data_IF_090655709849
#
_entry.id   IF_090655709849
#
_cell.length_a   1.000
_cell.length_b   1.000
_cell.length_c   1.000
_cell.angle_alpha   90.00
_cell.angle_beta   90.00
_cell.angle_gamma   90.00
#
_symmetry.space_group_name_H-M   'P 1'
#
loop_
_entity.id
_entity.type
_entity.pdbx_description
1 polymer ?
#
# COMPACT_ATOMS: atom_id res chain seq x y z
N UNK A 1 -39.05 -7.13 -10.43
CA UNK A 1 -38.22 -7.53 -9.53
C UNK A 1 -38.33 -6.99 -8.50
N UNK A 2 -37.80 -7.78 -7.37
CA UNK A 2 -37.32 -7.32 -6.05
C UNK A 2 -36.87 -6.14 -5.94
N UNK A 3 -36.76 -5.22 -4.62
CA UNK A 3 -35.76 -4.38 -5.12
C UNK A 3 -34.30 -4.58 -4.36
N UNK A 4 -32.64 -4.24 -4.27
CA UNK A 4 -32.27 -4.61 -3.77
C UNK A 4 -31.90 -3.62 -2.83
N UNK A 5 -31.51 -4.29 -1.08
CA UNK A 5 -32.15 -3.94 0.16
C UNK A 5 -30.39 -3.13 0.84
N UNK A 6 -29.09 -4.42 0.43
CA UNK A 6 -27.97 -3.82 0.77
C UNK A 6 -27.01 -4.63 -0.22
N UNK A 7 -25.83 -4.49 0.00
CA UNK A 7 -24.55 -5.19 -0.74
C UNK A 7 -23.93 -5.79 0.59
N UNK A 8 -23.36 -6.54 0.31
CA UNK A 8 -21.92 -7.60 1.15
C UNK A 8 -21.10 -7.24 0.38
N UNK A 9 -19.86 -6.63 1.18
CA UNK A 9 -18.29 -6.42 0.84
C UNK A 9 -17.84 -7.40 1.31
N UNK A 10 -16.85 -8.87 1.05
CA UNK A 10 -16.10 -9.85 1.50
C UNK A 10 -14.85 -9.19 1.13
N UNK A 11 -13.93 -8.83 1.84
CA UNK A 11 -12.79 -8.80 1.92
C UNK A 11 -11.35 -9.45 2.86
N UNK A 12 -10.32 -9.78 2.23
CA UNK A 12 -9.29 -10.78 3.26
C UNK A 12 -7.95 -9.76 3.17
N UNK A 13 -7.47 -9.42 4.47
CA UNK A 13 -6.40 -8.81 4.72
C UNK A 13 -5.36 -9.34 4.62
N UNK A 14 -4.33 -9.67 3.98
CA UNK A 14 -3.19 -10.01 3.84
C UNK A 14 -3.21 -11.89 3.20
N UNK A 15 -4.19 -12.08 2.22
CA UNK A 15 -5.25 -13.10 1.82
C UNK A 15 -4.72 -14.07 3.02
N UNK A 16 -5.02 -14.10 3.92
CA UNK A 16 -4.85 -14.79 5.09
C UNK A 16 -6.27 -16.38 4.91
N UNK A 17 -6.70 -15.99 3.59
CA UNK A 17 -8.04 -17.30 3.35
C UNK A 17 -9.35 -17.28 3.79
N UNK A 18 -9.57 -15.82 4.64
CA UNK A 18 -10.83 -15.87 5.78
C UNK A 18 -11.50 -14.36 4.89
N UNK A 19 -12.52 -14.15 4.36
CA UNK A 19 -13.01 -13.42 4.04
C UNK A 19 -13.79 -12.60 5.58
N UNK A 20 -13.62 -11.20 5.41
CA UNK A 20 -14.50 -10.40 6.80
C UNK A 20 -15.51 -9.44 5.84
N UNK A 21 -16.92 -9.67 6.07
CA UNK A 21 -17.98 -9.40 5.52
C UNK A 21 -18.29 -8.12 6.22
N UNK A 22 -18.46 -6.93 5.19
CA UNK A 22 -19.14 -5.71 5.73
C UNK A 22 -20.34 -5.68 5.04
N UNK A 23 -21.45 -4.41 5.64
CA UNK A 23 -22.64 -4.28 4.90
C UNK A 23 -22.83 -2.85 4.36
N UNK A 24 -23.12 -2.95 3.22
CA UNK A 24 -23.56 -1.39 2.88
C UNK A 24 -25.07 -1.34 2.61
N UNK A 25 -25.71 -0.57 3.27
CA UNK A 25 -26.95 -0.24 3.34
C UNK A 25 -27.79 1.15 2.77
N UNK A 26 -26.34 2.39 2.22
CA UNK A 26 -26.90 3.06 1.74
C UNK A 26 -27.03 2.88 0.35
N UNK A 27 -27.87 2.88 -0.35
CA UNK A 27 -28.38 2.51 -1.82
C UNK A 27 -27.92 3.54 -2.86
N UNK A 28 -27.99 4.97 -2.10
CA UNK A 28 -27.44 6.13 -3.13
C UNK A 28 -25.74 6.13 -3.34
N UNK A 29 -25.49 5.48 -2.50
CA UNK A 29 -23.73 5.44 -2.49
C UNK A 29 -23.09 4.28 -2.27
N UNK A 30 -22.53 3.84 -3.67
CA UNK A 30 -22.20 2.20 -3.30
C UNK A 30 -20.72 2.25 -3.46
N UNK A 31 -20.01 2.86 -2.35
CA UNK A 31 -18.51 3.36 -1.53
C UNK A 31 -18.71 2.45 -0.30
N UNK A 32 -17.46 1.44 -0.18
CA UNK A 32 -16.28 0.69 0.50
C UNK A 32 -15.15 1.88 0.96
N UNK A 33 -14.90 1.88 2.57
CA UNK A 33 -14.11 2.72 2.94
C UNK A 33 -13.83 2.38 4.30
N UNK A 34 -11.94 1.81 4.39
CA UNK A 34 -11.57 0.61 5.44
C UNK A 34 -10.22 1.57 6.28
N UNK A 35 -10.40 1.67 7.33
CA UNK A 35 -9.39 2.43 7.93
C UNK A 35 -8.46 1.14 8.53
N UNK A 36 -7.53 1.10 8.97
CA UNK A 36 -6.62 0.31 9.92
C UNK A 36 -6.11 -0.92 8.79
N UNK A 37 -6.33 -1.01 7.77
CA UNK A 37 -5.36 -2.11 7.09
C UNK A 37 -3.85 -2.21 7.38
N UNK A 38 -3.43 -3.62 7.29
CA UNK A 38 -1.97 -3.45 7.43
C UNK A 38 -0.91 -3.27 6.12
N UNK A 39 0.14 -2.30 6.49
CA UNK A 39 1.04 -1.96 5.68
C UNK A 39 1.51 -3.34 4.64
N UNK A 40 1.89 -2.94 3.51
CA UNK A 40 2.07 -3.67 2.56
C UNK A 40 1.71 -5.34 2.36
N UNK A 41 0.53 -5.18 3.00
CA UNK A 41 -0.77 -6.42 3.12
C UNK A 41 -1.18 -6.19 1.26
N UNK A 42 -1.42 -7.70 0.75
CA UNK A 42 -2.34 -7.95 -0.14
C UNK A 42 -3.55 -7.79 -0.10
N UNK A 43 -4.72 -7.24 -0.62
CA UNK A 43 -5.67 -7.30 0.07
C UNK A 43 -6.79 -7.65 -0.77
N UNK A 44 -7.99 -9.01 -1.01
CA UNK A 44 -8.71 -9.76 -1.65
C UNK A 44 -10.27 -8.86 -1.34
N UNK A 45 -11.15 -8.46 -2.74
CA UNK A 45 -12.62 -7.81 -2.24
C UNK A 45 -13.36 -8.66 -3.04
N UNK A 46 -14.32 -8.85 -2.78
CA UNK A 46 -15.57 -9.09 -3.34
C UNK A 46 -16.89 -8.20 -3.00
N UNK A 47 -17.80 -8.27 -3.83
CA UNK A 47 -19.17 -8.00 -3.92
C UNK A 47 -20.14 -8.70 -4.03
N UNK A 48 -21.40 -8.69 -3.43
CA UNK A 48 -22.76 -9.21 -3.91
C UNK A 48 -23.67 -7.86 -3.51
N UNK A 49 -24.74 -8.41 -4.38
CA UNK A 49 -25.76 -7.87 -3.81
C UNK A 49 -27.00 -9.04 -3.28
N UNK A 50 -28.00 -8.28 -1.67
CA UNK A 50 -29.05 -8.73 -1.46
C UNK A 50 -30.32 -7.87 -1.47
N UNK A 51 -31.24 -8.97 -1.78
CA UNK A 51 -32.91 -8.67 -1.65
C UNK A 51 -33.42 -9.44 -0.82
N UNK A 52 -34.71 -8.92 -0.69
CA UNK A 52 -35.52 -10.02 0.27
C UNK A 52 -35.72 -11.14 0.07
N UNK A 53 -34.99 -11.56 -0.63
CA UNK A 53 -35.13 -13.08 -1.23
C UNK A 53 -33.76 -14.14 -0.33
N UNK A 54 -32.74 -13.24 -1.26
CA UNK A 54 -31.54 -14.09 -0.72
C UNK A 54 -30.25 -13.15 -1.85
N UNK A 55 -28.77 -13.68 -1.41
CA UNK A 55 -27.78 -13.10 -2.21
C UNK A 55 -27.70 -12.88 -3.79
N UNK A 56 -27.20 -12.41 -4.37
CA UNK A 56 -26.84 -12.80 -5.69
C UNK A 56 -25.14 -13.75 -5.45
N UNK A 57 -24.84 -14.04 -6.71
CA UNK A 57 -23.67 -14.12 -6.97
C UNK A 57 -22.55 -13.36 -6.86
N UNK A 58 -21.22 -13.30 -6.20
CA UNK A 58 -20.32 -12.94 -5.92
C UNK A 58 -19.85 -12.15 -7.39
N UNK A 59 -19.06 -10.91 -6.90
CA UNK A 59 -18.50 -10.14 -8.12
C UNK A 59 -16.75 -10.60 -8.39
N UNK A 60 -16.45 -10.58 -9.35
CA UNK A 60 -14.73 -10.63 -9.88
C UNK A 60 -14.40 -10.03 -8.36
N UNK A 61 -13.11 -10.57 -8.33
CA UNK A 61 -12.01 -10.14 -7.29
C UNK A 61 -11.23 -9.12 -7.51
N UNK A 62 -11.30 -8.26 -6.94
CA UNK A 62 -10.54 -7.00 -7.09
C UNK A 62 -9.18 -7.06 -6.10
N UNK A 63 -7.79 -7.04 -6.24
CA UNK A 63 -7.11 -7.44 -5.23
C UNK A 63 -5.35 -6.05 -5.16
N UNK A 64 -5.54 -5.43 -4.29
CA UNK A 64 -4.41 -4.28 -4.37
C UNK A 64 -3.40 -4.66 -3.04
N UNK A 65 -2.61 -3.72 -3.03
CA UNK A 65 -1.28 -3.59 -2.01
C UNK A 65 -1.78 -2.67 -1.27
N UNK A 66 -1.56 -2.43 0.17
CA UNK A 66 -1.42 -1.43 1.04
C UNK A 66 -0.63 -0.96 1.30
N UNK A 67 0.12 0.39 0.53
CA UNK A 67 1.20 1.46 0.40
C UNK A 67 1.35 1.84 1.46
N UNK A 68 2.58 2.16 2.18
CA UNK A 68 2.92 2.61 3.39
C UNK A 68 3.95 3.71 3.34
N UNK A 69 4.34 4.11 4.51
CA UNK A 69 5.49 5.26 4.11
C UNK A 69 6.62 3.93 4.51
N UNK A 70 7.70 4.54 3.39
CA UNK A 70 9.36 3.52 3.03
C UNK A 70 9.95 3.57 4.13
N UNK A 71 10.08 2.37 4.74
CA UNK A 71 11.40 2.31 5.73
C UNK A 71 12.33 3.38 5.88
N UNK A 72 12.99 3.23 7.19
CA UNK A 72 14.04 4.43 7.53
C UNK A 72 15.26 3.94 6.56
N UNK A 73 15.76 4.88 5.64
CA UNK A 73 17.35 4.03 4.91
C UNK A 73 18.29 3.84 5.77
N UNK A 74 18.87 2.92 5.26
CA UNK A 74 20.33 2.85 6.67
C UNK A 74 21.23 4.16 6.44
N UNK A 75 22.05 3.99 7.27
CA UNK A 75 23.44 5.21 7.41
C UNK A 75 24.18 4.80 6.05
N UNK A 76 23.95 6.17 5.23
CA UNK A 76 24.86 6.37 3.88
C UNK A 76 26.52 6.10 4.23
N UNK A 77 26.73 5.32 3.41
CA UNK A 77 28.39 4.96 3.86
C UNK A 77 29.26 6.01 3.10
N UNK A 78 30.50 6.09 3.62
CA UNK A 78 31.53 6.46 2.43
C UNK A 78 32.41 5.35 1.85
N UNK A 79 32.02 5.79 0.60
CA UNK A 79 33.08 4.91 -0.47
C UNK A 79 34.61 5.21 -0.39
N UNK A 80 35.94 4.57 -0.18
CA UNK A 80 36.83 4.58 0.05
C UNK A 80 37.55 5.75 0.83
N UNK A 81 38.62 6.49 0.64
CA UNK A 81 38.78 8.03 1.29
C UNK A 81 38.49 9.21 0.35
N UNK A 82 38.00 10.23 1.03
CA UNK A 82 38.04 11.17 0.72
C UNK A 82 39.63 11.84 0.08
N UNK A 83 39.52 12.48 -1.49
CA UNK A 83 41.11 12.38 -2.65
C UNK A 83 40.83 14.22 -2.55
N UNK A 84 41.73 14.73 -2.65
CA UNK A 84 42.20 16.13 -2.88
C UNK A 84 42.57 15.42 -4.24
N UNK A 85 41.96 16.30 -4.61
CA UNK A 85 41.96 17.17 -6.27
C UNK A 85 42.82 17.67 -6.78
N UNK A 86 43.52 17.49 -7.82
CA UNK A 86 44.44 18.35 -8.44
C UNK A 86 44.39 20.14 -8.19
N UNK A 87 43.22 20.79 -7.99
CA UNK A 87 42.20 21.96 -8.09
C UNK A 87 42.42 22.65 -6.27
N UNK A 88 42.80 21.43 -6.06
CA UNK A 88 42.43 21.78 -3.96
C UNK A 88 41.47 21.32 -3.47
N UNK A 89 40.09 20.72 -4.51
CA UNK A 89 38.72 20.56 -4.05
C UNK A 89 39.02 18.99 -3.30
N UNK A 90 38.13 18.45 -2.19
CA UNK A 90 37.71 17.51 -1.62
C UNK A 90 36.69 16.63 -2.43
N UNK A 91 36.83 15.10 -3.05
CA UNK A 91 35.67 14.68 -3.33
C UNK A 91 35.59 13.84 -2.50
N UNK A 92 34.40 13.56 -2.19
CA UNK A 92 34.10 12.02 -1.45
C UNK A 92 32.91 11.19 -2.21
N UNK A 93 32.86 10.10 -2.44
CA UNK A 93 31.57 9.19 -2.83
C UNK A 93 30.97 8.99 -1.81
N UNK A 94 29.93 8.81 -1.50
CA UNK A 94 28.35 8.25 -0.71
C UNK A 94 27.95 7.20 -1.61
N UNK A 95 27.68 6.75 -0.87
CA UNK A 95 26.61 4.88 -1.04
C UNK A 95 25.64 4.71 -0.27
N UNK A 96 24.31 4.73 -0.22
CA UNK A 96 23.16 3.98 0.22
C UNK A 96 22.65 2.86 -0.50
N UNK A 97 21.97 2.04 0.72
CA UNK A 97 20.90 0.97 0.44
C UNK A 97 19.51 1.41 0.32
N UNK A 98 18.90 1.23 -0.67
CA UNK A 98 17.20 1.44 -0.94
C UNK A 98 16.59 0.86 0.63
N UNK A 99 15.66 1.40 1.20
CA UNK A 99 15.06 0.75 2.08
C UNK A 99 13.69 0.57 1.74
N UNK A 100 12.87 -0.56 2.45
CA UNK A 100 11.71 -1.17 2.36
C UNK A 100 10.52 -0.29 1.33
N UNK A 101 10.09 -0.96 0.73
CA UNK A 101 9.26 0.42 -0.32
C UNK A 101 7.92 0.51 0.53
N UNK A 102 7.52 -0.86 1.30
CA UNK A 102 6.12 -0.86 2.20
C UNK A 102 4.74 -0.70 1.54
N UNK A 103 5.10 -1.35 0.07
CA UNK A 103 4.44 -1.88 -0.80
C UNK A 103 3.69 -0.57 -1.96
N UNK A 104 4.76 0.55 -1.84
CA UNK A 104 5.14 1.52 -3.19
C UNK A 104 6.28 1.45 -3.41
N UNK A 105 6.73 2.09 -4.64
CA UNK A 105 7.89 2.42 -5.45
C UNK A 105 8.43 3.77 -4.48
N UNK A 106 9.93 3.08 -4.56
CA UNK A 106 10.16 4.59 -3.95
C UNK A 106 11.08 5.67 -4.82
N UNK A 107 10.45 6.95 -5.55
CA UNK A 107 10.60 7.86 -6.44
C UNK A 107 12.05 8.48 -6.35
N UNK A 108 12.43 8.55 -5.25
CA UNK A 108 13.29 9.60 -4.70
C UNK A 108 14.63 9.72 -3.50
N UNK A 109 15.46 9.84 -3.85
CA UNK A 109 15.89 10.60 -2.08
C UNK A 109 16.44 12.10 -2.04
N UNK A 110 16.72 12.33 -0.59
CA UNK A 110 17.66 13.78 -0.53
C UNK A 110 18.18 13.45 0.57
N UNK A 111 19.25 13.74 -0.35
CA UNK A 111 20.79 13.94 0.78
C UNK A 111 20.59 15.46 1.26
N UNK A 112 21.52 15.79 2.69
CA UNK A 112 21.55 16.59 3.24
C UNK A 112 23.20 17.07 3.39
N UNK A 113 24.03 17.52 3.26
CA UNK A 113 25.51 18.17 3.77
C UNK A 113 25.23 19.18 4.16
N UNK A 114 25.74 19.34 5.67
CA UNK A 114 26.87 20.49 6.27
C UNK A 114 27.88 20.79 5.77
N UNK A 115 28.20 22.50 5.91
CA UNK A 115 29.43 23.04 5.79
C UNK A 115 29.63 23.17 7.04
#
# INVERSE_FOLDING_TARGET
GLPIISYIVSYDVAQSGSFVNETISDLSNLVWSKTGLTTSALVDIQVHAVNSIDSSDESNLVTFIVAGVPATPAQPIIVGNPVEQQDGSISATISWTAPATQGSAITGYTLYYKK
#
